data_IF_583243122725
#
_entry.id   IF_583243122725
#
_cell.length_a   1.000
_cell.length_b   1.000
_cell.length_c   1.000
_cell.angle_alpha   90.00
_cell.angle_beta   90.00
_cell.angle_gamma   90.00
#
_symmetry.space_group_name_H-M   'P 1'
#
loop_
_entity.id
_entity.type
_entity.pdbx_description
1 polymer ?
#
# COMPACT_ATOMS: atom_id res chain seq x y z
N UNK A 1 19.55 20.48 14.99
CA UNK A 1 19.69 20.34 14.12
C UNK A 1 19.63 19.19 13.46
N UNK A 2 19.89 18.14 14.16
CA UNK A 2 20.06 17.41 13.30
C UNK A 2 19.15 16.15 12.97
N UNK A 3 18.53 16.19 12.37
CA UNK A 3 17.23 15.93 11.89
C UNK A 3 17.14 14.96 10.62
N UNK A 4 18.34 15.41 9.75
CA UNK A 4 19.09 15.09 8.70
C UNK A 4 18.95 13.68 8.58
N UNK A 5 19.00 13.32 9.78
CA UNK A 5 19.58 11.53 9.51
C UNK A 5 18.26 10.96 9.43
N UNK A 6 17.40 11.37 9.66
CA UNK A 6 16.02 10.72 9.37
C UNK A 6 15.07 10.96 7.91
N UNK A 7 16.33 11.50 6.70
CA UNK A 7 16.21 12.02 5.59
C UNK A 7 16.07 10.57 5.01
N UNK A 8 14.98 9.84 4.31
CA UNK A 8 15.60 8.92 3.31
C UNK A 8 16.05 9.19 2.48
N UNK A 9 16.52 7.72 1.99
CA UNK A 9 17.78 7.76 0.62
C UNK A 9 17.31 8.00 -0.35
N UNK A 10 17.40 7.57 -1.15
CA UNK A 10 16.85 7.23 -2.75
C UNK A 10 16.00 5.86 -2.52
N UNK A 11 15.08 5.77 -3.24
CA UNK A 11 14.00 4.60 -3.02
C UNK A 11 14.59 3.71 -3.72
N UNK A 12 14.95 1.81 -3.52
CA UNK A 12 15.64 1.29 -3.79
C UNK A 12 14.92 0.68 -4.87
N UNK A 13 15.47 0.28 -5.89
CA UNK A 13 14.61 -0.41 -7.39
C UNK A 13 13.46 -1.20 -6.56
N UNK A 14 13.77 -2.51 -5.76
CA UNK A 14 12.71 -2.80 -5.25
C UNK A 14 12.56 -3.34 -4.21
N UNK A 15 11.49 -3.07 -3.78
CA UNK A 15 10.83 -3.25 -2.38
C UNK A 15 10.00 -4.47 -2.31
N UNK A 16 10.45 -5.12 -0.88
CA UNK A 16 9.55 -6.65 -0.41
C UNK A 16 7.80 -6.08 -0.22
N UNK A 17 7.23 -6.78 -0.49
CA UNK A 17 5.66 -6.07 -0.32
C UNK A 17 4.39 -7.02 -0.09
N UNK A 18 3.74 -6.84 0.66
CA UNK A 18 2.32 -7.19 1.46
C UNK A 18 1.28 -6.95 0.51
N UNK A 19 0.90 -7.85 0.33
CA UNK A 19 -0.64 -7.25 -0.53
C UNK A 19 -1.70 -8.31 0.18
N UNK A 20 -2.43 -7.06 1.02
CA UNK A 20 -3.81 -6.80 1.93
C UNK A 20 -4.63 -6.88 1.11
N UNK A 21 -6.11 -7.33 1.24
CA UNK A 21 -7.10 -6.89 1.18
C UNK A 21 -8.69 -6.60 1.92
N UNK A 22 -9.12 -5.29 1.77
CA UNK A 22 -9.85 -4.96 2.89
C UNK A 22 -11.58 -4.92 1.89
N UNK A 23 -12.59 -4.93 2.44
CA UNK A 23 -13.51 -4.41 2.41
C UNK A 23 -14.55 -3.88 2.95
N UNK A 24 -15.10 -2.72 2.24
CA UNK A 24 -15.81 -1.85 3.04
C UNK A 24 -16.93 -1.89 2.05
N UNK A 25 -18.34 -2.21 2.81
CA UNK A 25 -19.37 -2.27 1.93
C UNK A 25 -19.76 -3.05 1.11
N UNK A 26 -19.92 -2.57 -0.15
CA UNK A 26 -19.81 -3.19 -1.23
C UNK A 26 -18.15 -3.82 -2.07
N UNK A 27 -17.68 -2.67 -1.63
CA UNK A 27 -16.36 -2.60 -2.20
C UNK A 27 -15.41 -3.56 -2.05
N UNK A 28 -14.77 -3.85 -2.79
CA UNK A 28 -13.33 -4.34 -2.25
C UNK A 28 -12.35 -4.01 -2.86
N UNK A 29 -10.99 -3.74 -2.40
CA UNK A 29 -9.57 -3.11 -2.08
C UNK A 29 -8.81 -4.22 -1.98
N UNK A 30 -7.61 -3.89 -2.84
CA UNK A 30 -6.35 -4.55 -2.76
C UNK A 30 -5.55 -3.51 -2.30
N UNK A 31 -4.41 -3.98 -1.47
CA UNK A 31 -3.29 -2.61 -1.07
C UNK A 31 -2.00 -3.51 -1.14
N UNK A 32 -0.93 -2.73 -1.66
CA UNK A 32 0.14 -3.53 -1.92
C UNK A 32 0.97 -2.46 -1.17
N UNK A 33 1.30 -2.72 -0.11
CA UNK A 33 2.49 -2.51 1.06
C UNK A 33 4.12 -2.75 0.99
N UNK A 34 4.70 -1.93 0.54
CA UNK A 34 5.94 -1.91 0.19
C UNK A 34 6.34 -1.86 1.58
N UNK A 35 7.72 -2.39 1.88
CA UNK A 35 8.54 -2.68 3.21
C UNK A 35 9.62 -2.57 2.80
N UNK A 36 10.53 -1.72 3.67
CA UNK A 36 11.91 -1.50 3.36
C UNK A 36 12.22 -1.40 5.24
N UNK A 37 13.28 -2.81 5.83
CA UNK A 37 13.95 -3.26 6.49
C UNK A 37 12.17 -3.29 7.85
N UNK A 38 10.82 -3.99 6.82
CA UNK A 38 9.56 -4.65 7.92
C UNK A 38 8.96 -3.74 8.03
N UNK A 39 9.21 -1.97 7.70
CA UNK A 39 8.31 -1.17 8.14
C UNK A 39 7.96 -0.85 6.81
N UNK A 40 6.75 -0.32 6.60
CA UNK A 40 6.10 0.27 5.71
C UNK A 40 6.72 1.84 5.27
N UNK A 41 7.21 1.87 3.67
CA UNK A 41 7.53 2.36 3.13
C UNK A 41 6.74 3.21 1.87
N UNK A 42 5.75 2.40 1.50
CA UNK A 42 5.05 3.00 0.90
C UNK A 42 3.38 2.23 0.63
N UNK A 43 2.68 2.88 0.06
CA UNK A 43 1.25 1.75 -0.17
C UNK A 43 0.69 2.70 -1.43
N UNK A 44 0.38 0.81 -2.39
CA UNK A 44 -0.52 1.97 -3.33
C UNK A 44 -1.85 1.09 -2.94
N UNK A 45 -2.71 1.45 -3.84
CA UNK A 45 -4.22 0.75 -3.36
C UNK A 45 -5.00 1.17 -4.50
N UNK A 46 -6.07 0.50 -4.80
CA UNK A 46 -6.98 0.09 -5.63
C UNK A 46 -7.84 -1.00 -5.62
N UNK A 47 -9.18 -0.98 -6.50
CA UNK A 47 -9.82 -2.09 -6.57
C UNK A 47 -9.43 -3.23 -6.94
N UNK A 48 -10.12 -4.07 -6.20
CA UNK A 48 -9.73 -5.74 -6.02
C UNK A 48 -10.62 -6.37 -7.51
N UNK A 49 -10.43 -5.90 -8.63
CA UNK A 49 -11.70 -5.56 -9.85
C UNK A 49 -11.24 -6.44 -11.10
N UNK A 50 -11.41 -7.36 -11.77
CA UNK A 50 -10.83 -7.54 -13.27
C UNK A 50 -10.62 -6.19 -14.32
N UNK A 51 -11.72 -5.27 -14.15
CA UNK A 51 -12.06 -4.23 -15.41
C UNK A 51 -11.52 -3.61 -14.39
N UNK A 52 -11.69 -2.96 -13.48
CA UNK A 52 -11.75 -1.70 -12.73
C UNK A 52 -10.57 -1.29 -11.53
N UNK A 53 -9.93 -2.53 -11.84
CA UNK A 53 -8.71 -2.78 -11.18
C UNK A 53 -7.31 -3.55 -11.20
N UNK A 54 -7.41 -4.50 -10.45
CA UNK A 54 -6.44 -4.98 -10.15
C UNK A 54 -6.97 -7.06 -9.39
N UNK A 55 -7.27 -8.00 -10.21
CA UNK A 55 -7.62 -9.04 -9.29
C UNK A 55 -6.67 -9.97 -9.89
N UNK A 56 -5.82 -10.74 -8.06
CA UNK A 56 -4.98 -11.75 -8.24
C UNK A 56 -5.39 -12.56 -7.29
N UNK A 57 -5.00 -14.35 -7.41
CA UNK A 57 -5.73 -15.23 -6.33
C UNK A 57 -5.33 -14.80 -5.25
N UNK A 58 -6.30 -15.33 -4.18
CA UNK A 58 -6.39 -15.20 -3.19
C UNK A 58 -5.15 -15.47 -2.12
N UNK A 59 -4.62 -16.71 -2.92
CA UNK A 59 -3.16 -17.24 -2.07
C UNK A 59 -1.67 -15.68 -2.65
N UNK A 60 -2.16 -15.05 -3.14
CA UNK A 60 -0.87 -14.05 -3.50
C UNK A 60 -0.78 -12.98 -2.58
N UNK A 61 0.04 -13.18 -1.46
CA UNK A 61 -0.19 -12.83 -0.11
C UNK A 61 1.17 -11.29 0.00
N UNK A 62 2.51 -11.71 -0.56
CA UNK A 62 3.34 -11.35 -0.70
C UNK A 62 4.11 -11.14 -2.32
N UNK A 63 5.07 -10.06 -2.27
CA UNK A 63 5.97 -9.86 -3.55
C UNK A 63 6.60 -9.02 -3.31
N UNK A 64 6.96 -8.38 -4.68
CA UNK A 64 8.27 -7.27 -4.98
C UNK A 64 7.04 -6.21 -5.45
N UNK A 65 7.31 -4.73 -4.94
CA UNK A 65 7.29 -3.38 -6.14
C UNK A 65 8.46 -3.02 -6.86
N UNK A 66 8.61 -2.87 -7.91
CA UNK A 66 9.44 -2.65 -8.53
C UNK A 66 9.38 -1.36 -9.41
N UNK A 67 10.31 -0.45 -9.14
CA UNK A 67 10.10 0.87 -10.01
C UNK A 67 10.98 0.62 -11.17
N UNK A 68 10.38 1.29 -12.14
CA UNK A 68 10.89 1.44 -13.59
C UNK A 68 11.03 2.59 -14.04
N UNK A 69 11.95 2.99 -14.67
CA UNK A 69 12.13 4.53 -15.09
C UNK A 69 12.33 4.02 -16.48
N UNK A 70 11.07 4.66 -17.07
CA UNK A 70 10.75 4.93 -18.47
C UNK A 70 11.62 5.63 -19.38
N UNK A 71 11.70 5.24 -20.78
CA UNK A 71 12.74 5.90 -21.57
C UNK A 71 12.27 7.91 -21.43
N UNK A 72 11.07 8.17 -21.27
CA UNK A 72 10.48 9.38 -21.68
C UNK A 72 10.69 9.72 -20.04
N UNK A 73 11.47 9.44 -19.20
CA UNK A 73 12.13 9.84 -17.90
C UNK A 73 10.55 9.56 -16.80
N UNK A 74 9.40 8.91 -17.36
CA UNK A 74 8.01 8.61 -16.14
C UNK A 74 8.32 7.55 -15.59
N UNK A 75 8.01 7.28 -13.77
CA UNK A 75 7.95 6.18 -13.23
C UNK A 75 7.05 5.12 -13.67
N UNK A 76 7.36 3.91 -13.60
CA UNK A 76 6.29 2.78 -13.32
C UNK A 76 6.75 2.03 -12.47
N UNK A 77 5.58 1.60 -11.88
CA UNK A 77 5.59 0.55 -10.27
C UNK A 77 5.00 -0.51 -10.95
N UNK A 78 5.69 -1.88 -11.10
CA UNK A 78 5.09 -3.16 -11.22
C UNK A 78 4.84 -3.92 -9.67
N UNK A 79 4.30 -4.90 -10.02
CA UNK A 79 4.29 -5.72 -8.63
C UNK A 79 4.35 -7.14 -9.40
N UNK A 80 5.78 -8.03 -8.59
CA UNK A 80 6.01 -9.13 -9.12
C UNK A 80 5.64 -10.35 -8.00
N UNK A 81 5.13 -11.58 -8.15
CA UNK A 81 5.13 -12.12 -7.46
C UNK A 81 5.21 -13.74 -7.72
N UNK A 82 5.50 -14.83 -7.34
CA UNK A 82 5.41 -16.19 -7.36
C UNK A 82 4.44 -16.73 -7.46
N UNK A 83 3.59 -17.33 -8.39
CA UNK A 83 2.44 -18.14 -8.98
C UNK A 83 2.75 -19.42 -8.19
N UNK A 84 1.88 -20.19 -7.89
CA UNK A 84 1.46 -21.46 -7.27
C UNK A 84 2.44 -22.41 -8.05
N UNK A 85 2.63 -22.09 -8.99
CA UNK A 85 3.99 -23.32 -10.02
C UNK A 85 5.60 -22.51 -10.22
N UNK A 86 5.68 -21.77 -9.00
CA UNK A 86 7.23 -21.34 -9.09
C UNK A 86 7.28 -20.33 -10.30
N UNK A 87 6.50 -20.08 -10.99
CA UNK A 87 7.26 -19.04 -12.16
C UNK A 87 6.22 -17.67 -11.46
N UNK A 88 7.57 -16.45 -11.83
CA UNK A 88 7.48 -15.44 -11.85
C UNK A 88 6.22 -14.83 -12.77
N UNK A 89 5.25 -14.01 -12.16
CA UNK A 89 4.78 -12.92 -12.59
C UNK A 89 4.54 -11.17 -12.32
N UNK A 90 4.08 -10.65 -12.94
CA UNK A 90 3.97 -9.32 -12.93
C UNK A 90 2.96 -8.51 -13.62
N UNK A 91 2.67 -7.78 -12.98
CA UNK A 91 1.41 -7.06 -13.09
C UNK A 91 2.26 -5.71 -13.18
N UNK A 92 2.28 -4.86 -14.26
CA UNK A 92 2.77 -4.04 -14.75
C UNK A 92 2.11 -3.03 -14.77
N UNK A 93 2.83 -1.36 -14.38
CA UNK A 93 1.48 -0.34 -13.97
C UNK A 93 1.14 -0.41 -13.73
N UNK A 94 0.65 -0.22 -12.22
CA UNK A 94 -0.11 0.03 -11.30
C UNK A 94 -0.94 0.96 -10.98
N UNK A 95 -0.15 1.94 -11.45
CA UNK A 95 -0.52 3.40 -11.96
C UNK A 95 -1.76 3.18 -12.44
N UNK A 96 -1.81 2.66 -13.84
CA UNK A 96 -2.47 2.60 -14.44
C UNK A 96 -3.82 1.57 -15.02
N UNK A 97 -3.60 0.85 -13.99
CA UNK A 97 -5.08 0.03 -12.88
C UNK A 97 -5.63 0.49 -12.19
N UNK A 98 -5.03 1.34 -11.36
CA UNK A 98 -5.87 2.22 -9.84
C UNK A 98 -6.86 3.54 -10.77
N UNK A 99 -7.52 3.97 -9.89
CA UNK A 99 -8.34 5.60 -10.02
C UNK A 99 -6.91 6.35 -9.39
N UNK A 100 -7.17 7.07 -10.15
CA UNK A 100 -6.10 8.40 -10.17
C UNK A 100 -6.42 8.57 -8.90
N UNK A 101 -7.73 8.88 -8.21
CA UNK A 101 -8.04 10.05 -6.83
C UNK A 101 -7.13 9.37 -6.14
N UNK A 102 -7.14 7.87 -5.68
CA UNK A 102 -7.00 7.07 -4.94
C UNK A 102 -5.50 6.92 -4.88
N UNK A 103 -4.82 6.83 -6.17
CA UNK A 103 -3.56 6.82 -6.49
C UNK A 103 -3.27 8.20 -5.48
N UNK A 104 -3.49 9.26 -5.70
CA UNK A 104 -2.71 10.29 -5.57
C UNK A 104 -2.99 10.74 -3.95
N UNK A 105 -4.35 10.18 -3.06
CA UNK A 105 -4.00 10.02 -2.01
C UNK A 105 -3.02 9.31 -1.51
N UNK A 106 -2.90 8.18 -1.80
CA UNK A 106 -2.21 6.89 -1.05
C UNK A 106 -0.68 7.37 -1.66
N UNK A 107 -0.54 8.17 -2.70
CA UNK A 107 0.91 8.94 -2.68
C UNK A 107 1.54 9.86 -1.34
N UNK A 108 0.51 10.39 -1.25
CA UNK A 108 0.62 11.87 0.00
C UNK A 108 0.79 10.62 1.29
N UNK A 109 0.09 9.21 1.26
CA UNK A 109 0.64 8.48 2.73
C UNK A 109 1.95 7.91 2.45
N UNK A 110 2.11 7.39 1.33
CA UNK A 110 3.38 6.90 1.17
C UNK A 110 4.32 8.35 1.32
N UNK A 111 4.35 9.38 0.87
CA UNK A 111 5.22 10.70 1.53
C UNK A 111 5.55 10.52 2.82
N UNK A 112 4.82 10.65 3.64
CA UNK A 112 4.48 10.50 5.63
C UNK A 112 5.28 9.49 5.65
N UNK A 113 4.84 8.05 5.42
CA UNK A 113 5.81 6.56 5.75
C UNK A 113 7.52 7.04 5.16
N UNK A 114 7.41 7.46 4.38
CA UNK A 114 9.12 7.40 3.56
C UNK A 114 9.82 8.44 4.72
N UNK A 115 9.12 9.12 5.14
CA UNK A 115 10.22 10.73 5.79
C UNK A 115 10.35 9.86 7.46
N UNK A 116 9.57 8.84 7.64
CA UNK A 116 9.42 8.27 8.83
C UNK A 116 8.19 8.86 10.21
N UNK A 117 6.82 9.12 9.64
CA UNK A 117 6.44 9.18 10.35
C UNK A 117 6.07 7.59 11.38
N UNK A 118 5.78 8.35 12.65
CA UNK A 118 5.81 6.81 12.98
C UNK A 118 4.17 6.46 13.21
N UNK A 119 4.60 5.09 12.28
CA UNK A 119 3.36 4.24 11.90
C UNK A 119 1.70 4.50 12.75
N UNK A 120 1.89 4.79 14.15
CA UNK A 120 0.85 5.03 15.16
C UNK A 120 0.19 6.22 14.99
N UNK A 121 1.01 7.18 14.37
CA UNK A 121 0.97 8.55 14.00
C UNK A 121 0.39 8.60 12.74
N UNK A 122 0.30 8.04 11.51
CA UNK A 122 0.07 7.49 10.63
C UNK A 122 -1.65 6.84 10.63
N UNK A 123 -1.86 6.27 11.16
CA UNK A 123 -2.75 5.79 11.83
C UNK A 123 -3.90 6.57 12.28
N UNK A 124 -3.33 6.94 13.09
CA UNK A 124 -3.97 8.27 13.75
C UNK A 124 -4.27 9.33 12.57
N UNK A 125 -3.45 9.86 12.38
CA UNK A 125 -3.92 11.05 11.14
C UNK A 125 -4.80 10.45 10.21
N UNK A 126 -4.61 9.45 9.53
CA UNK A 126 -5.36 8.96 8.48
C UNK A 126 -6.74 8.62 8.94
N UNK A 127 -7.02 8.06 10.60
CA UNK A 127 -8.41 8.06 10.95
C UNK A 127 -9.03 9.71 11.50
N UNK A 128 -8.18 10.25 11.49
CA UNK A 128 -9.10 11.60 11.79
C UNK A 128 -9.61 12.27 10.66
N UNK A 129 -9.32 12.01 9.23
CA UNK A 129 -9.60 12.57 8.20
C UNK A 129 -10.87 12.62 7.74
N UNK A 130 -11.61 13.71 7.36
CA UNK A 130 -13.54 13.13 7.36
C UNK A 130 -13.41 13.91 6.22
N UNK A 131 -13.99 13.16 4.88
CA UNK A 131 -14.44 13.91 3.66
C UNK A 131 -15.67 13.82 3.61
N UNK A 132 -16.27 14.91 2.32
CA UNK A 132 -17.50 15.02 1.84
C UNK A 132 -18.06 13.78 1.39
N UNK A 133 -17.28 12.79 1.31
CA UNK A 133 -17.52 11.63 0.14
C UNK A 133 -17.07 10.69 0.92
N UNK A 134 -18.46 9.33 1.05
CA UNK A 134 -18.42 8.48 1.41
C UNK A 134 -17.60 7.03 1.07
N UNK A 135 -17.38 6.99 -0.04
CA UNK A 135 -16.35 6.54 -0.93
C UNK A 135 -14.54 6.54 -0.50
N UNK A 136 -14.39 8.02 -0.27
CA UNK A 136 -13.27 7.89 0.48
C UNK A 136 -12.96 8.20 2.05
N UNK A 137 -14.10 8.02 2.36
CA UNK A 137 -14.54 7.70 4.13
C UNK A 137 -14.04 6.55 4.14
N UNK A 138 -14.70 6.00 3.58
CA UNK A 138 -14.41 3.82 3.41
C UNK A 138 -13.11 3.83 3.31
N UNK A 139 -12.02 4.20 2.25
CA UNK A 139 -10.92 4.48 1.71
C UNK A 139 -10.01 4.18 2.89
N UNK A 140 -9.99 5.81 3.37
CA UNK A 140 -9.19 5.89 4.69
C UNK A 140 -9.62 5.22 6.17
N UNK A 141 -10.80 4.49 6.08
CA UNK A 141 -11.02 3.45 7.08
C UNK A 141 -10.31 2.32 7.00
N UNK A 142 -10.37 1.73 5.67
CA UNK A 142 -9.45 0.68 4.73
C UNK A 142 -7.98 0.74 5.23
N UNK A 143 -7.53 1.54 4.25
CA UNK A 143 -6.46 2.09 4.54
C UNK A 143 -5.52 1.96 6.11
N UNK A 144 -6.18 2.91 6.86
CA UNK A 144 -5.67 2.93 8.49
C UNK A 144 -5.89 1.42 9.15
N UNK A 145 -7.13 0.45 8.98
CA UNK A 145 -6.48 -0.44 9.24
C UNK A 145 -5.33 -1.51 8.84
N UNK A 146 -5.16 -1.39 7.38
CA UNK A 146 -4.25 -2.30 6.74
C UNK A 146 -2.90 -1.74 7.44
N UNK A 147 -2.96 -0.14 7.84
CA UNK A 147 -1.38 0.07 8.26
C UNK A 147 -1.25 -0.05 9.65
N UNK A 148 -2.24 -0.32 10.79
CA UNK A 148 -2.52 -0.73 11.70
C UNK A 148 -1.82 -2.21 12.31
N UNK A 149 -1.64 -2.78 11.00
CA UNK A 149 -1.09 -4.07 11.43
C UNK A 149 0.48 -3.83 11.70
N UNK A 150 0.52 -2.82 11.13
CA UNK A 150 2.18 -2.73 10.70
C UNK A 150 2.87 -1.99 12.55
N UNK A 151 2.06 -1.55 13.36
CA UNK A 151 1.94 -0.84 14.62
C UNK A 151 3.12 -2.17 15.48
N UNK A 152 3.95 -1.41 16.50
CA UNK A 152 4.62 -2.81 16.77
C UNK A 152 3.67 -2.84 18.23
N UNK A 153 3.60 -4.49 18.42
CA UNK A 153 2.74 -4.88 19.21
C UNK A 153 1.34 -5.22 19.30
N UNK A 154 0.88 -4.50 18.33
CA UNK A 154 -0.66 -4.09 18.26
C UNK A 154 -0.96 -5.54 17.25
N UNK A 155 -0.88 -6.24 16.31
CA UNK A 155 -1.28 -7.03 14.84
C UNK A 155 -1.99 -7.78 15.87
N UNK A 156 -1.17 -8.56 17.19
CA UNK A 156 -1.85 -10.00 17.55
C UNK A 156 -3.24 -10.09 17.82
N UNK A 157 -3.37 -8.61 19.40
CA UNK A 157 -4.97 -8.16 19.49
C UNK A 157 -5.52 -7.71 18.19
N UNK A 158 -5.25 -7.64 17.14
CA UNK A 158 -6.21 -6.94 15.97
C UNK A 158 -6.87 -8.35 15.39
N UNK A 159 -6.46 -9.09 15.69
CA UNK A 159 -6.77 -10.42 14.98
C UNK A 159 -7.60 -11.26 15.91
N UNK A 160 -6.99 -11.66 17.24
CA UNK A 160 -7.80 -11.80 17.84
C UNK A 160 -9.09 -10.81 18.08
N UNK A 161 -9.51 -10.25 17.97
CA UNK A 161 -10.77 -9.43 17.99
C UNK A 161 -11.45 -9.42 17.13
N UNK A 162 -11.19 -9.81 15.97
CA UNK A 162 -11.97 -9.57 14.32
C UNK A 162 -12.44 -11.16 14.53
N UNK A 163 -11.66 -12.21 15.17
CA UNK A 163 -12.37 -13.56 14.76
C UNK A 163 -13.28 -13.90 15.85
#
# INVERSE_FOLDING_TARGET
>A
MEIVENVPLKRPTELECDVVRFQNQKDKWIAFVGLKDGRPYEIFTGLADDEMGIALPKSVIKGKIIKVVQEDGQKRYDFQFVNTRGFKTTVEGLSYKFDREFWNYAKLISGVLRYGMPIDQVVHMISGLQMDNDSINNWTTGVARVLKKYIPGASTEEETVES
#
